data_IF_298870431635
#
_entry.id   IF_298870431635
#
_cell.length_a   1.000
_cell.length_b   1.000
_cell.length_c   1.000
_cell.angle_alpha   90.00
_cell.angle_beta   90.00
_cell.angle_gamma   90.00
#
_symmetry.space_group_name_H-M   'P 1'
#
loop_
_entity.id
_entity.type
_entity.pdbx_description
1 polymer ?
#
# COMPACT_ATOMS: atom_id res chain seq x y z
N UNK A 1 9.79 -31.97 21.00
CA UNK A 1 11.00 -32.06 20.14
C UNK A 1 10.57 -32.29 18.44
N UNK A 2 9.59 -32.73 18.05
CA UNK A 2 9.95 -32.66 16.15
C UNK A 2 8.25 -31.61 16.45
N UNK A 3 7.45 -31.74 17.22
CA UNK A 3 6.32 -31.09 17.17
C UNK A 3 6.89 -29.50 17.42
N UNK A 4 7.80 -28.97 17.89
CA UNK A 4 8.33 -27.55 18.16
C UNK A 4 9.14 -27.50 17.25
N UNK A 5 9.82 -27.99 16.48
CA UNK A 5 10.15 -27.89 15.22
C UNK A 5 9.46 -27.69 14.01
N UNK A 6 8.55 -28.22 14.07
CA UNK A 6 7.04 -28.07 12.81
C UNK A 6 6.65 -26.47 13.23
N UNK A 7 6.32 -26.42 13.85
CA UNK A 7 5.88 -24.80 14.95
C UNK A 7 6.93 -23.65 14.58
N UNK A 8 7.79 -24.29 14.90
CA UNK A 8 8.69 -23.21 14.23
C UNK A 8 8.91 -23.51 12.61
N UNK A 9 9.14 -24.16 12.12
CA UNK A 9 9.13 -24.17 10.49
C UNK A 9 7.79 -23.30 9.88
N UNK A 10 7.07 -23.50 10.62
CA UNK A 10 5.31 -23.24 10.15
C UNK A 10 5.70 -21.58 10.65
N UNK A 11 6.68 -21.12 11.73
CA UNK A 11 6.14 -19.96 11.90
C UNK A 11 7.00 -19.08 11.20
N UNK A 12 8.11 -19.59 10.88
CA UNK A 12 9.65 -18.88 9.69
C UNK A 12 8.66 -19.06 8.26
N UNK A 13 8.29 -20.10 7.85
CA UNK A 13 7.25 -19.83 6.57
C UNK A 13 5.68 -18.89 6.69
N UNK A 14 5.45 -18.43 7.66
CA UNK A 14 4.47 -17.53 8.03
C UNK A 14 5.18 -16.30 8.31
N UNK A 15 6.49 -15.92 8.33
CA UNK A 15 7.32 -14.91 8.31
C UNK A 15 7.32 -13.87 7.17
N UNK A 16 8.37 -15.20 6.64
CA UNK A 16 8.89 -15.26 4.96
C UNK A 16 7.10 -14.97 4.07
N UNK A 17 6.19 -15.31 3.89
CA UNK A 17 4.76 -15.19 3.01
C UNK A 17 4.63 -13.77 3.75
N UNK A 18 4.60 -13.11 5.01
CA UNK A 18 4.16 -11.94 5.28
C UNK A 18 5.29 -10.72 5.13
N UNK A 19 6.83 -11.14 4.26
CA UNK A 19 7.67 -10.44 3.93
C UNK A 19 7.39 -10.04 2.54
N UNK A 20 7.17 -11.06 1.86
CA UNK A 20 7.09 -11.07 0.40
C UNK A 20 5.73 -10.54 -0.15
N UNK A 21 4.78 -10.84 0.81
CA UNK A 21 2.98 -10.36 0.86
C UNK A 21 3.48 -8.82 1.08
N UNK A 22 4.49 -7.46 1.05
CA UNK A 22 5.17 -6.51 1.84
C UNK A 22 5.48 -5.68 0.02
N UNK A 23 5.51 -6.75 -1.04
CA UNK A 23 6.16 -6.04 -2.07
C UNK A 23 5.89 -5.72 -3.07
N UNK A 24 4.71 -4.25 -3.14
CA UNK A 24 3.78 -4.47 -3.88
C UNK A 24 4.26 -3.66 -5.57
N UNK A 25 4.31 -4.67 -6.57
CA UNK A 25 4.93 -4.11 -7.49
C UNK A 25 4.39 -2.82 -8.40
N UNK A 26 4.75 -1.55 -8.51
CA UNK A 26 4.26 -0.31 -8.81
C UNK A 26 4.93 0.13 -10.39
N UNK A 27 3.65 1.01 -11.28
CA UNK A 27 4.16 0.86 -12.21
C UNK A 27 5.64 2.56 -12.26
N UNK A 28 6.64 2.68 -12.54
CA UNK A 28 7.18 3.48 -12.14
C UNK A 28 6.57 4.89 -12.75
N UNK A 29 5.88 5.25 -14.15
CA UNK A 29 5.45 6.42 -14.25
C UNK A 29 3.76 7.22 -13.83
N UNK A 30 3.16 5.25 -13.48
CA UNK A 30 1.73 6.19 -12.99
C UNK A 30 1.12 5.63 -12.07
N UNK A 31 2.32 4.56 -10.99
CA UNK A 31 2.04 4.53 -9.61
C UNK A 31 1.14 3.40 -9.63
N UNK A 32 0.28 3.18 -10.21
CA UNK A 32 -0.29 1.79 -10.51
C UNK A 32 -0.18 0.64 -9.26
N UNK A 33 -0.14 -0.34 -8.89
CA UNK A 33 0.23 -1.53 -8.32
C UNK A 33 -0.72 -2.92 -9.66
N UNK A 34 0.45 -3.47 -9.97
CA UNK A 34 -0.15 -4.55 -10.55
C UNK A 34 -0.67 -5.73 -9.31
N UNK A 35 -1.46 -6.11 -9.70
CA UNK A 35 -2.46 -7.22 -9.26
C UNK A 35 -2.50 -9.10 -9.40
N UNK A 36 -2.22 -9.78 -8.93
CA UNK A 36 -1.84 -11.14 -9.30
C UNK A 36 -2.45 -11.98 -10.47
N UNK A 37 -3.40 -11.31 -10.96
CA UNK A 37 -3.98 -11.29 -12.28
C UNK A 37 -2.93 -10.14 -13.33
N UNK A 38 -2.49 -9.60 -12.65
CA UNK A 38 -1.69 -8.69 -13.96
C UNK A 38 -1.82 -8.07 -14.44
N UNK A 39 -3.06 -7.22 -13.94
CA UNK A 39 -3.88 -5.87 -13.96
C UNK A 39 -3.49 -4.69 -12.96
N UNK A 40 -3.43 -3.81 -14.00
CA UNK A 40 -2.62 -2.32 -13.18
C UNK A 40 -3.77 -1.40 -12.85
N UNK A 41 -4.27 -1.33 -11.21
CA UNK A 41 -5.06 -0.83 -10.22
C UNK A 41 -4.72 0.54 -9.57
N UNK A 42 -5.67 1.18 -9.30
CA UNK A 42 -5.11 2.65 -8.16
C UNK A 42 -4.85 1.88 -7.19
N UNK A 43 -3.79 2.34 -6.30
CA UNK A 43 -3.51 1.92 -5.17
C UNK A 43 -4.35 1.89 -3.82
N UNK A 44 -5.61 3.16 -3.84
CA UNK A 44 -6.34 3.27 -3.06
C UNK A 44 -7.21 2.15 -3.07
N UNK A 45 -7.64 1.55 -4.45
CA UNK A 45 -8.02 0.36 -4.54
C UNK A 45 -7.76 -0.85 -4.17
N UNK A 46 -6.57 -0.87 -4.41
CA UNK A 46 -5.85 -2.51 -4.52
C UNK A 46 -6.10 -2.06 -2.86
N UNK A 47 -4.98 -1.28 -2.09
CA UNK A 47 -5.44 -1.38 -0.46
C UNK A 47 -6.23 -1.60 0.28
N UNK A 48 -7.31 -0.87 -0.40
CA UNK A 48 -9.24 -1.10 0.15
C UNK A 48 -9.67 -2.22 0.41
N UNK A 49 -9.17 -2.94 -0.83
CA UNK A 49 -9.15 -4.34 -0.80
C UNK A 49 -8.65 -5.73 -0.14
N UNK A 50 -7.33 -4.79 -0.03
CA UNK A 50 -6.11 -6.03 0.93
C UNK A 50 -6.40 -5.64 1.87
N UNK A 51 -6.96 -4.74 2.72
CA UNK A 51 -6.56 -3.89 4.12
C UNK A 51 -8.12 -3.45 5.03
N UNK A 52 -7.64 -3.25 6.13
CA UNK A 52 -9.31 -2.33 6.84
C UNK A 52 -8.87 -1.09 6.53
N UNK A 53 -8.05 -0.58 5.87
CA UNK A 53 -8.02 0.90 5.87
C UNK A 53 -8.93 1.54 5.05
N UNK A 54 -9.27 2.51 5.29
CA UNK A 54 -10.48 3.50 4.61
C UNK A 54 -9.80 5.11 4.37
N UNK A 55 -9.97 5.51 2.62
CA UNK A 55 -9.45 6.34 1.95
C UNK A 55 -10.24 7.65 1.97
N UNK A 56 -9.87 8.87 2.80
CA UNK A 56 -10.30 9.99 2.57
C UNK A 56 -9.38 10.68 1.63
N UNK A 57 -9.89 11.77 0.88
CA UNK A 57 -9.80 12.30 -0.13
C UNK A 57 -9.08 14.27 0.69
N UNK A 58 -8.07 14.70 0.75
CA UNK A 58 -7.69 15.82 1.45
C UNK A 58 -6.73 16.54 0.46
N UNK A 59 -6.07 17.98 0.69
CA UNK A 59 -5.29 18.18 -0.45
C UNK A 59 -4.15 19.18 0.35
N UNK A 60 -3.07 18.56 0.69
CA UNK A 60 -1.84 18.91 1.64
C UNK A 60 -1.76 20.17 1.64
N UNK A 61 -1.14 21.11 2.59
CA UNK A 61 -0.30 22.65 2.18
C UNK A 61 0.12 22.99 1.46
N UNK A 62 1.12 22.17 0.61
CA UNK A 62 2.62 21.80 -0.36
C UNK A 62 1.34 22.17 -1.81
N UNK A 63 0.44 21.12 -1.79
CA UNK A 63 -0.85 20.87 -3.35
C UNK A 63 -1.45 22.04 -2.99
N UNK A 64 -2.26 22.58 -1.77
CA UNK A 64 -2.60 23.62 -1.75
C UNK A 64 -2.56 24.95 -2.09
N UNK A 65 -0.89 25.26 -2.02
CA UNK A 65 0.04 26.37 -2.40
C UNK A 65 0.28 26.68 -3.56
N UNK A 66 0.33 25.44 -4.26
CA UNK A 66 0.75 25.56 -5.40
C UNK A 66 -0.72 25.30 -6.27
N UNK A 67 -1.63 24.62 -6.38
CA UNK A 67 -2.75 24.12 -7.49
C UNK A 67 -3.96 25.87 -7.38
N UNK A 68 -3.79 26.25 -5.67
CA UNK A 68 -4.66 27.10 -5.27
C UNK A 68 -4.26 28.28 -4.20
N UNK A 69 -2.87 28.76 -5.58
CA UNK A 69 -1.80 30.06 -4.45
C UNK A 69 -2.99 31.26 -4.20
N UNK A 70 -3.85 31.71 -4.32
CA UNK A 70 -4.96 32.84 -4.84
C UNK A 70 -5.57 32.67 -3.52
N UNK A 71 -6.02 30.85 -2.95
CA UNK A 71 -7.33 31.16 -2.05
C UNK A 71 -6.02 30.67 -0.69
N UNK A 72 -5.19 30.74 -0.62
CA UNK A 72 -3.86 30.13 -0.16
C UNK A 72 -3.27 31.35 0.46
N UNK A 73 -3.42 32.11 0.06
CA UNK A 73 -3.20 33.88 0.74
C UNK A 73 -3.64 34.34 1.95
N UNK A 74 -3.93 33.54 3.18
CA UNK A 74 -4.46 34.25 4.25
C UNK A 74 -4.56 33.73 5.49
N UNK A 75 -3.28 32.53 6.07
CA UNK A 75 -3.32 32.01 7.08
C UNK A 75 -1.73 32.10 7.67
#
# INVERSE_FOLDING_TARGET
QEMEALIEELRNALAQVKTLSGLLPICAACKRIRDDNGYWRQIEAYIGEHSEAEFSHGICPECARRLYPEHYKGK
#
